data_IF_309872306442
#
_entry.id   IF_309872306442
#
_cell.length_a   1.000
_cell.length_b   1.000
_cell.length_c   1.000
_cell.angle_alpha   90.00
_cell.angle_beta   90.00
_cell.angle_gamma   90.00
#
_symmetry.space_group_name_H-M   'P 1'
#
loop_
_entity.id
_entity.type
_entity.pdbx_description
1 polymer ?
#
# COMPACT_ATOMS: atom_id res chain seq x y z
N UNK A 1 61.63 -57.36 -10.26
CA UNK A 1 60.70 -57.52 -10.65
C UNK A 1 59.19 -56.68 -9.55
N UNK A 2 59.32 -56.65 -8.52
CA UNK A 2 58.37 -56.00 -7.54
C UNK A 2 58.49 -54.43 -7.51
N UNK A 3 58.93 -53.66 -8.00
CA UNK A 3 58.98 -52.11 -8.19
C UNK A 3 58.26 -51.65 -9.36
N UNK A 4 58.14 -52.33 -10.39
CA UNK A 4 57.73 -51.96 -11.75
C UNK A 4 56.24 -52.74 -11.89
N UNK A 5 55.82 -53.03 -10.80
CA UNK A 5 54.36 -53.90 -11.39
C UNK A 5 53.72 -52.72 -10.28
N UNK A 6 53.72 -52.18 -9.68
CA UNK A 6 53.18 -51.24 -8.54
C UNK A 6 53.25 -49.64 -9.06
N UNK A 7 54.18 -49.00 -9.90
CA UNK A 7 54.17 -47.96 -11.00
C UNK A 7 53.00 -48.40 -11.88
N UNK A 8 53.10 -48.99 -12.29
CA UNK A 8 52.06 -49.59 -13.79
C UNK A 8 50.25 -50.08 -13.24
N UNK A 9 50.44 -50.33 -11.92
CA UNK A 9 48.63 -50.47 -11.39
C UNK A 9 48.42 -49.17 -10.75
N UNK A 10 49.29 -48.48 -10.30
CA UNK A 10 48.82 -46.78 -10.12
C UNK A 10 48.93 -46.07 -11.44
N UNK A 11 49.31 -46.01 -12.58
CA UNK A 11 49.30 -45.93 -13.72
C UNK A 11 47.71 -46.24 -14.79
N UNK A 12 47.15 -47.26 -14.13
CA UNK A 12 46.22 -47.99 -14.90
C UNK A 12 45.00 -47.69 -13.66
N UNK A 13 45.03 -47.09 -12.60
CA UNK A 13 43.87 -46.80 -11.59
C UNK A 13 43.71 -45.25 -11.68
N UNK A 14 44.60 -44.73 -12.18
CA UNK A 14 44.68 -43.34 -13.08
C UNK A 14 44.05 -43.17 -14.21
N UNK A 15 44.30 -44.31 -15.13
CA UNK A 15 43.40 -44.32 -16.57
C UNK A 15 41.76 -44.82 -16.41
N UNK A 16 41.64 -45.26 -15.44
CA UNK A 16 40.49 -45.80 -15.22
C UNK A 16 39.19 -45.16 -13.82
N UNK A 17 39.82 -43.52 -13.55
CA UNK A 17 39.01 -42.59 -13.49
C UNK A 17 38.79 -41.90 -14.19
N UNK A 18 38.85 -41.75 -15.32
CA UNK A 18 38.10 -41.52 -16.30
C UNK A 18 36.71 -41.69 -16.84
N UNK A 19 35.99 -41.59 -15.59
CA UNK A 19 35.04 -41.74 -15.20
C UNK A 19 34.34 -40.31 -16.66
N UNK A 20 33.92 -40.06 -17.31
CA UNK A 20 33.53 -39.67 -18.81
C UNK A 20 32.78 -38.47 -18.07
N UNK A 21 33.46 -37.49 -17.47
CA UNK A 21 33.37 -36.05 -17.44
C UNK A 21 33.24 -35.95 -18.64
N UNK A 22 31.95 -35.83 -19.56
CA UNK A 22 31.81 -34.71 -20.08
C UNK A 22 32.48 -33.26 -19.72
N UNK A 23 33.33 -33.21 -20.11
CA UNK A 23 34.16 -31.85 -20.01
C UNK A 23 33.10 -30.95 -21.07
N UNK A 24 32.66 -29.88 -19.88
CA UNK A 24 31.78 -28.70 -20.40
C UNK A 24 32.69 -27.49 -20.84
N UNK A 25 32.75 -27.73 -21.82
CA UNK A 25 34.92 -26.63 -22.24
C UNK A 25 33.90 -25.46 -22.21
N UNK A 26 32.80 -24.91 -21.94
CA UNK A 26 32.61 -23.47 -21.69
C UNK A 26 32.91 -23.08 -19.99
N UNK A 27 33.92 -22.35 -20.25
CA UNK A 27 33.95 -21.28 -19.11
C UNK A 27 32.61 -20.27 -19.04
N UNK A 28 31.66 -20.51 -18.08
CA UNK A 28 30.71 -19.82 -18.54
C UNK A 28 31.18 -18.04 -17.79
N UNK A 29 31.93 -18.00 -17.41
CA UNK A 29 32.03 -16.42 -16.44
C UNK A 29 33.68 -16.28 -16.76
N UNK A 30 33.66 -14.65 -16.65
CA UNK A 30 34.94 -13.91 -17.19
C UNK A 30 34.79 -13.41 -18.79
N UNK A 31 35.42 -12.10 -18.60
CA UNK A 31 35.64 -10.70 -19.86
C UNK A 31 35.86 -12.37 -21.35
N UNK A 32 36.91 -12.90 -21.12
CA UNK A 32 37.78 -13.62 -22.47
C UNK A 32 36.64 -14.60 -22.71
N UNK A 33 35.73 -15.23 -22.04
CA UNK A 33 34.54 -15.92 -22.12
C UNK A 33 33.31 -15.43 -22.93
N UNK A 34 33.06 -13.89 -23.11
CA UNK A 34 31.80 -13.27 -23.41
C UNK A 34 31.50 -13.75 -25.05
N UNK A 35 30.61 -14.73 -25.54
CA UNK A 35 30.57 -14.77 -27.18
C UNK A 35 30.21 -13.15 -27.46
N UNK A 36 30.87 -14.10 -29.24
CA UNK A 36 31.52 -12.98 -30.15
C UNK A 36 29.81 -11.92 -30.47
N UNK A 37 28.71 -12.72 -30.65
CA UNK A 37 27.61 -11.92 -30.68
C UNK A 37 26.58 -11.17 -29.59
N UNK A 38 27.12 -11.50 -28.80
CA UNK A 38 26.95 -10.80 -27.60
C UNK A 38 28.36 -9.54 -27.31
N UNK A 39 29.41 -9.31 -27.71
CA UNK A 39 30.07 -8.70 -27.85
C UNK A 39 29.65 -7.39 -29.42
N UNK A 40 29.53 -8.42 -30.18
CA UNK A 40 28.77 -7.09 -31.39
C UNK A 40 27.48 -6.53 -30.89
N UNK A 41 26.93 -6.99 -30.03
CA UNK A 41 25.29 -6.22 -29.71
C UNK A 41 25.69 -5.53 -28.45
N UNK A 42 26.69 -5.50 -27.43
CA UNK A 42 27.33 -4.78 -26.91
C UNK A 42 28.10 -3.44 -27.61
N UNK A 43 28.99 -3.56 -28.37
CA UNK A 43 29.93 -2.48 -29.37
C UNK A 43 28.69 -2.02 -29.95
N UNK A 44 27.46 -2.54 -30.68
CA UNK A 44 26.87 -1.65 -31.63
C UNK A 44 25.47 -0.35 -30.75
N UNK A 45 25.39 -1.48 -29.39
CA UNK A 45 24.37 -0.38 -28.78
C UNK A 45 24.62 0.52 -27.81
N UNK A 46 26.27 0.42 -27.26
CA UNK A 46 27.07 1.02 -26.52
C UNK A 46 28.31 1.13 -26.80
N UNK A 47 28.16 1.70 -28.16
CA UNK A 47 30.16 2.53 -28.38
C UNK A 47 30.60 2.96 -27.25
N UNK A 48 32.07 2.68 -27.36
CA UNK A 48 33.10 3.25 -26.51
C UNK A 48 32.88 2.87 -24.98
N UNK A 49 31.76 1.61 -24.73
CA UNK A 49 31.74 0.81 -23.28
C UNK A 49 32.49 -0.26 -23.37
N UNK A 50 33.25 -0.22 -22.49
CA UNK A 50 34.53 -1.95 -21.82
C UNK A 50 33.03 -2.33 -21.48
N UNK A 51 33.16 -3.49 -21.65
CA UNK A 51 33.19 -5.08 -21.07
C UNK A 51 34.04 -5.44 -19.48
N UNK A 52 33.56 -5.17 -18.33
CA UNK A 52 34.09 -5.36 -17.57
C UNK A 52 34.09 -6.53 -16.81
N UNK A 53 32.77 -7.30 -17.33
CA UNK A 53 32.84 -8.98 -16.60
C UNK A 53 31.47 -9.51 -17.75
N UNK A 54 31.66 -11.05 -16.88
CA UNK A 54 30.46 -11.35 -17.75
C UNK A 54 30.88 -13.46 -17.37
N UNK A 55 29.26 -13.37 -16.86
CA UNK A 55 28.43 -14.82 -16.47
C UNK A 55 27.43 -15.00 -17.39
N UNK A 56 27.40 -16.35 -17.46
CA UNK A 56 26.44 -17.28 -17.67
C UNK A 56 26.25 -18.51 -17.08
N UNK A 57 25.40 -17.91 -15.86
CA UNK A 57 25.15 -18.88 -14.96
C UNK A 57 24.58 -20.38 -14.89
N UNK A 58 25.58 -21.25 -14.66
CA UNK A 58 25.16 -22.77 -15.16
C UNK A 58 24.93 -23.56 -16.41
N UNK A 59 25.47 -22.39 -17.52
CA UNK A 59 25.57 -22.64 -18.64
C UNK A 59 23.98 -22.32 -19.41
N UNK A 60 23.00 -21.53 -18.81
CA UNK A 60 21.60 -21.58 -19.33
C UNK A 60 21.63 -21.33 -20.64
N UNK A 61 20.74 -21.83 -21.44
CA UNK A 61 20.06 -21.39 -22.65
C UNK A 61 18.50 -21.11 -23.10
N UNK A 62 18.06 -20.18 -22.50
CA UNK A 62 16.74 -19.69 -22.06
C UNK A 62 16.29 -18.59 -23.20
N UNK A 63 14.88 -18.41 -23.80
CA UNK A 63 14.89 -17.47 -24.31
C UNK A 63 14.57 -16.53 -23.10
N UNK A 64 14.36 -16.17 -21.93
CA UNK A 64 14.47 -15.55 -21.13
C UNK A 64 15.63 -14.84 -20.64
N UNK A 65 15.82 -13.66 -19.85
CA UNK A 65 17.11 -13.20 -19.29
C UNK A 65 17.88 -14.52 -18.38
N UNK A 66 18.84 -15.04 -19.08
CA UNK A 66 19.84 -16.06 -18.55
C UNK A 66 21.55 -15.92 -18.14
N UNK A 67 21.71 -14.75 -19.13
CA UNK A 67 23.47 -14.30 -18.41
C UNK A 67 23.11 -12.72 -18.88
N UNK A 68 24.33 -12.42 -18.04
CA UNK A 68 24.84 -10.75 -18.11
C UNK A 68 26.35 -10.64 -18.61
N UNK A 69 25.94 -8.95 -18.57
CA UNK A 69 27.44 -8.72 -18.86
C UNK A 69 27.65 -7.49 -17.89
N UNK A 70 28.58 -7.10 -17.29
CA UNK A 70 28.35 -5.70 -17.27
C UNK A 70 29.52 -4.75 -17.94
N UNK A 71 28.80 -3.52 -18.05
CA UNK A 71 29.69 -2.87 -18.93
C UNK A 71 30.06 -1.48 -18.21
N UNK A 72 31.41 -0.64 -18.64
CA UNK A 72 31.53 0.41 -17.84
C UNK A 72 31.91 1.92 -18.40
N UNK A 73 31.80 2.77 -18.73
CA UNK A 73 32.19 3.98 -19.11
C UNK A 73 32.16 5.41 -18.18
N UNK A 74 33.25 5.75 -17.68
CA UNK A 74 33.97 6.99 -17.54
C UNK A 74 33.58 6.46 -15.77
N UNK A 75 32.35 7.28 -15.27
CA UNK A 75 31.61 6.70 -13.98
C UNK A 75 30.20 6.07 -13.69
N UNK A 76 29.93 5.01 -15.14
CA UNK A 76 28.63 4.81 -15.53
C UNK A 76 28.75 3.14 -15.26
N UNK A 77 28.16 2.69 -14.36
CA UNK A 77 27.97 0.94 -14.83
C UNK A 77 26.59 0.20 -15.16
N UNK A 78 26.43 -0.53 -16.01
CA UNK A 78 25.38 -0.97 -16.68
C UNK A 78 25.35 -1.95 -16.71
N UNK A 79 24.65 -3.03 -15.80
CA UNK A 79 24.52 -4.49 -16.04
C UNK A 79 23.62 -4.93 -16.99
N UNK A 80 23.60 -5.83 -18.28
CA UNK A 80 23.02 -5.86 -19.39
C UNK A 80 22.68 -7.37 -19.69
N UNK A 81 21.52 -7.60 -19.46
CA UNK A 81 21.17 -9.21 -19.79
C UNK A 81 20.76 -9.75 -21.12
N UNK A 82 21.04 -11.04 -21.38
CA UNK A 82 20.82 -11.39 -22.40
C UNK A 82 20.06 -12.95 -22.40
N UNK A 83 18.89 -13.60 -23.07
CA UNK A 83 18.37 -14.77 -23.54
C UNK A 83 19.14 -15.34 -24.89
N UNK A 84 18.60 -16.65 -24.64
CA UNK A 84 19.32 -17.53 -25.62
C UNK A 84 18.34 -17.39 -26.68
N UNK A 85 18.01 -17.15 -28.16
CA UNK A 85 17.12 -17.91 -28.86
C UNK A 85 17.62 -18.06 -30.20
N UNK A 86 17.12 -19.54 -30.98
CA UNK A 86 17.83 -19.99 -31.82
C UNK A 86 18.99 -19.79 -32.51
N UNK A 87 19.96 -20.64 -31.79
CA UNK A 87 21.70 -20.42 -31.86
C UNK A 87 21.98 -19.12 -31.12
N UNK A 88 21.57 -18.28 -30.87
CA UNK A 88 22.31 -16.61 -30.75
C UNK A 88 21.45 -16.03 -29.49
N UNK A 89 22.39 -15.42 -28.84
CA UNK A 89 22.15 -14.48 -27.74
C UNK A 89 21.59 -12.87 -28.04
N UNK A 90 20.54 -12.88 -27.62
CA UNK A 90 19.66 -12.07 -27.56
C UNK A 90 19.39 -10.86 -26.46
N UNK A 91 20.07 -9.45 -26.31
CA UNK A 91 19.43 -8.81 -25.39
C UNK A 91 17.88 -8.69 -24.89
N UNK A 92 18.23 -8.49 -23.35
CA UNK A 92 16.88 -8.45 -23.05
C UNK A 92 16.51 -7.26 -21.90
N UNK A 93 17.83 -6.73 -21.61
CA UNK A 93 17.41 -5.74 -21.04
C UNK A 93 18.46 -5.22 -20.58
N UNK A 94 18.38 -3.85 -19.98
CA UNK A 94 19.99 -3.63 -19.22
C UNK A 94 19.74 -2.71 -17.65
N UNK A 95 20.02 -2.23 -16.64
CA UNK A 95 19.77 -2.17 -15.50
C UNK A 95 21.37 -1.46 -14.98
N UNK A 96 20.94 -0.24 -15.40
CA UNK A 96 22.19 0.85 -14.43
C UNK A 96 22.20 0.60 -13.15
N UNK A 97 21.23 1.33 -12.56
CA UNK A 97 20.63 0.68 -10.95
C UNK A 97 21.17 -0.53 -10.31
N UNK A 98 21.75 -2.11 -11.17
CA UNK A 98 21.76 -2.68 -10.87
C UNK A 98 23.46 -2.90 -10.03
N UNK A 99 24.43 -1.88 -10.57
CA UNK A 99 25.63 -1.32 -9.84
C UNK A 99 25.82 -0.48 -9.35
N UNK A 100 27.05 -0.36 -8.90
CA UNK A 100 27.55 0.73 -7.98
C UNK A 100 27.79 2.11 -9.26
N UNK A 101 27.46 3.51 -9.35
CA UNK A 101 27.87 3.78 -10.24
C UNK A 101 29.88 4.44 -9.78
N UNK A 102 30.61 4.25 -10.47
CA UNK A 102 31.88 3.89 -10.55
C UNK A 102 33.11 4.32 -11.23
N UNK A 103 33.78 4.86 -10.93
CA UNK A 103 35.13 5.23 -11.77
C UNK A 103 35.70 4.20 -12.58
N UNK A 104 35.35 2.10 -11.96
CA UNK A 104 35.74 1.41 -12.14
C UNK A 104 34.32 0.57 -12.38
N UNK A 105 35.02 -0.95 -13.62
CA UNK A 105 34.24 -1.38 -13.89
C UNK A 105 33.83 -2.69 -12.64
N UNK A 106 32.61 -3.45 -12.94
CA UNK A 106 31.75 -4.78 -12.05
C UNK A 106 32.68 -6.03 -12.31
N UNK A 107 33.15 -6.37 -11.39
CA UNK A 107 33.17 -8.43 -11.96
C UNK A 107 32.20 -9.37 -11.69
N UNK A 108 31.51 -10.08 -12.88
CA UNK A 108 30.44 -11.09 -12.75
C UNK A 108 31.60 -12.46 -12.61
N UNK A 109 31.08 -13.29 -11.14
CA UNK A 109 31.51 -14.29 -11.24
C UNK A 109 30.52 -15.51 -11.39
N UNK A 110 31.05 -16.78 -11.50
CA UNK A 110 29.67 -17.50 -11.24
C UNK A 110 29.91 -17.84 -9.89
N UNK A 111 28.64 -18.75 -9.36
CA UNK A 111 28.16 -18.66 -8.10
C UNK A 111 28.51 -20.45 -8.02
N UNK A 112 28.77 -20.63 -7.02
CA UNK A 112 29.66 -22.27 -6.72
C UNK A 112 29.45 -22.50 -5.44
N UNK A 113 27.88 -23.15 -5.08
CA UNK A 113 27.21 -23.40 -3.94
C UNK A 113 25.83 -23.65 -3.97
N UNK A 114 25.72 -25.08 -3.96
CA UNK A 114 24.26 -25.77 -3.92
C UNK A 114 23.31 -26.41 -4.83
N UNK A 115 24.09 -27.15 -6.09
CA UNK A 115 23.67 -27.97 -6.19
C UNK A 115 23.39 -28.29 -7.99
N UNK A 116 23.15 -29.11 -9.03
CA UNK A 116 22.70 -28.79 -10.38
C UNK A 116 21.98 -27.98 -10.81
N UNK A 117 20.44 -27.40 -9.79
CA UNK A 117 19.71 -27.17 -10.24
C UNK A 117 19.33 -25.67 -9.98
N UNK A 118 20.19 -24.95 -9.80
CA UNK A 118 20.37 -23.21 -9.29
C UNK A 118 20.91 -22.91 -10.07
N UNK A 119 20.59 -21.74 -11.06
CA UNK A 119 21.70 -20.55 -11.46
C UNK A 119 21.66 -19.61 -10.61
N UNK A 120 23.32 -19.20 -9.74
CA UNK A 120 23.67 -18.45 -9.33
C UNK A 120 24.69 -17.76 -9.63
N UNK A 121 25.41 -16.80 -9.14
CA UNK A 121 26.32 -15.64 -9.95
C UNK A 121 26.73 -14.52 -8.52
N UNK A 122 27.50 -14.00 -9.21
CA UNK A 122 27.93 -12.83 -8.21
C UNK A 122 28.68 -11.66 -8.37
N UNK A 123 27.94 -10.50 -8.12
CA UNK A 123 28.18 -9.02 -8.77
C UNK A 123 29.53 -8.78 -7.22
N UNK A 124 30.69 -8.46 -7.71
CA UNK A 124 32.22 -8.12 -6.48
C UNK A 124 32.22 -6.59 -7.21
N UNK A 125 32.09 -5.73 -6.10
CA UNK A 125 32.93 -4.54 -6.21
C UNK A 125 34.05 -4.48 -5.47
N UNK A 126 35.11 -4.44 -5.91
CA UNK A 126 36.43 -4.10 -5.39
C UNK A 126 37.11 -3.10 -4.70
N UNK A 127 36.27 -3.07 -3.04
CA UNK A 127 36.50 -1.76 -2.60
C UNK A 127 37.23 -2.19 -1.37
N UNK A 128 37.78 -1.63 -0.61
CA UNK A 128 38.06 -2.15 0.75
C UNK A 128 37.21 -1.10 1.56
N UNK A 129 36.49 -2.02 2.30
CA UNK A 129 36.18 -3.72 2.13
C UNK A 129 35.64 -3.99 0.65
N UNK A 130 35.54 -5.44 0.45
CA UNK A 130 35.25 -5.36 -0.69
C UNK A 130 33.55 -6.14 -0.60
N UNK A 131 32.68 -6.15 -1.45
CA UNK A 131 31.30 -6.35 -1.43
C UNK A 131 30.88 -7.00 -2.11
N UNK A 132 29.76 -7.99 -2.13
CA UNK A 132 28.93 -8.77 -2.94
C UNK A 132 28.05 -8.93 -3.08
N UNK A 133 27.30 -9.19 -4.12
CA UNK A 133 25.71 -9.41 -3.92
C UNK A 133 25.51 -10.75 -4.76
N UNK A 134 24.58 -11.56 -3.87
CA UNK A 134 24.31 -13.16 -4.58
C UNK A 134 23.18 -13.35 -5.37
N UNK A 135 23.44 -13.56 -6.80
CA UNK A 135 22.03 -13.45 -7.19
C UNK A 135 21.35 -14.94 -7.80
N UNK A 136 20.06 -14.97 -7.57
CA UNK A 136 19.94 -16.88 -7.38
C UNK A 136 18.86 -17.02 -8.51
N UNK A 137 18.54 -17.86 -9.42
CA UNK A 137 17.58 -18.14 -10.21
C UNK A 137 17.22 -19.62 -9.77
N UNK A 138 15.78 -19.89 -9.52
CA UNK A 138 15.59 -21.04 -8.79
C UNK A 138 15.06 -21.84 -9.89
N UNK A 139 14.29 -21.46 -10.89
CA UNK A 139 14.15 -22.07 -12.19
C UNK A 139 14.50 -21.24 -13.32
N UNK A 140 14.54 -22.18 -14.58
CA UNK A 140 15.06 -21.23 -15.82
C UNK A 140 13.41 -20.38 -15.95
N UNK A 141 14.00 -19.55 -16.47
CA UNK A 141 12.84 -18.68 -17.27
C UNK A 141 12.33 -17.97 -16.00
N UNK A 142 12.14 -18.02 -14.54
CA UNK A 142 12.03 -16.89 -13.61
C UNK A 142 13.17 -15.84 -13.22
N UNK A 143 12.85 -14.70 -12.66
CA UNK A 143 13.86 -13.54 -12.55
C UNK A 143 14.99 -14.32 -11.67
N UNK A 144 16.09 -13.41 -11.73
CA UNK A 144 17.53 -13.92 -11.05
C UNK A 144 16.89 -12.68 -9.57
N UNK A 145 17.18 -13.31 -8.48
CA UNK A 145 16.75 -12.69 -6.85
C UNK A 145 17.82 -12.91 -6.30
N UNK A 146 18.45 -10.91 -5.81
CA UNK A 146 18.86 -11.04 -5.09
C UNK A 146 18.80 -12.12 -3.16
N UNK A 147 19.74 -12.61 -3.17
CA UNK A 147 19.48 -13.34 -1.95
C UNK A 147 20.51 -13.00 -0.98
N UNK A 148 21.91 -12.06 -1.07
CA UNK A 148 22.45 -12.04 -0.22
C UNK A 148 23.19 -10.73 -0.93
N UNK A 149 23.36 -10.07 0.65
CA UNK A 149 24.62 -8.95 0.38
C UNK A 149 25.76 -9.38 1.38
N UNK A 150 26.98 -9.57 0.89
CA UNK A 150 27.94 -9.69 1.48
C UNK A 150 29.21 -9.07 1.80
N UNK A 151 30.28 -8.76 2.54
CA UNK A 151 30.92 -7.69 3.22
C UNK A 151 31.80 -8.28 3.61
N UNK A 152 33.13 -8.18 2.63
CA UNK A 152 34.79 -8.83 3.36
C UNK A 152 35.50 -8.03 3.77
N UNK A 153 36.73 -8.24 4.06
CA UNK A 153 37.55 -7.62 4.99
C UNK A 153 38.83 -7.64 3.77
N UNK A 154 39.84 -6.86 3.46
CA UNK A 154 40.93 -7.25 3.14
C UNK A 154 41.63 -8.34 3.20
N UNK A 155 41.19 -9.38 4.15
CA UNK A 155 41.69 -10.65 3.72
C UNK A 155 40.65 -11.40 3.10
N UNK A 156 40.04 -11.25 2.92
CA UNK A 156 38.47 -11.77 1.99
C UNK A 156 37.64 -12.60 3.46
N UNK A 157 37.85 -12.73 4.62
CA UNK A 157 37.22 -12.98 5.28
C UNK A 157 35.88 -12.40 5.58
N UNK A 158 34.91 -12.94 5.69
CA UNK A 158 33.49 -12.19 5.75
C UNK A 158 33.33 -11.48 6.80
N UNK A 159 33.08 -10.22 6.82
CA UNK A 159 32.48 -9.33 8.07
C UNK A 159 31.48 -9.32 8.71
N UNK A 160 30.41 -9.45 7.42
CA UNK A 160 29.08 -9.21 7.43
C UNK A 160 28.24 -9.51 6.48
N UNK A 161 27.16 -10.35 6.81
CA UNK A 161 26.00 -10.91 5.50
C UNK A 161 24.42 -10.36 5.65
N UNK A 162 24.08 -10.04 5.07
CA UNK A 162 22.67 -9.45 4.57
C UNK A 162 22.15 -11.16 4.10
N UNK A 163 21.24 -11.91 4.23
CA UNK A 163 20.75 -13.27 3.84
C UNK A 163 19.14 -12.16 3.66
N UNK A 164 18.60 -12.11 2.10
CA UNK A 164 17.68 -11.31 1.83
C UNK A 164 16.79 -12.66 1.33
N UNK A 165 15.42 -12.35 2.18
CA UNK A 165 13.93 -12.76 2.07
C UNK A 165 12.93 -12.04 1.30
N UNK A 166 11.67 -12.64 1.19
CA UNK A 166 11.11 -11.76 0.58
C UNK A 166 9.95 -10.76 1.53
N UNK A 167 10.14 -11.13 2.87
CA UNK A 167 9.78 -10.67 3.95
C UNK A 167 10.36 -10.03 5.01
N UNK A 168 11.87 -10.51 4.97
CA UNK A 168 12.75 -10.26 5.55
C UNK A 168 14.32 -10.16 5.32
N UNK A 169 15.29 -9.66 6.19
CA UNK A 169 16.51 -9.23 6.19
C UNK A 169 16.73 -9.71 6.96
N UNK A 170 18.03 -11.02 7.09
CA UNK A 170 18.77 -11.48 8.29
C UNK A 170 20.11 -10.99 7.99
N UNK A 171 20.31 -9.87 9.14
CA UNK A 171 21.60 -9.49 9.26
C UNK A 171 22.27 -10.91 10.11
N UNK A 172 23.83 -10.56 9.88
CA UNK A 172 25.14 -11.67 10.69
C UNK A 172 26.43 -10.49 10.41
N UNK A 173 26.91 -10.29 11.42
CA UNK A 173 27.98 -9.71 11.80
C UNK A 173 28.96 -10.18 12.12
N UNK A 174 30.22 -10.75 12.10
CA UNK A 174 31.27 -11.72 12.66
C UNK A 174 32.14 -11.11 13.40
N UNK A 175 32.63 -9.19 13.48
CA UNK A 175 33.58 -8.73 14.11
C UNK A 175 32.54 -7.30 14.32
N UNK A 176 31.46 -7.51 14.29
CA UNK A 176 30.70 -6.13 15.25
C UNK A 176 29.78 -6.45 16.05
N UNK A 177 29.23 -5.47 16.92
CA UNK A 177 28.59 -5.65 18.66
C UNK A 177 27.51 -6.64 18.47
N UNK A 178 26.15 -6.34 16.96
CA UNK A 178 25.29 -6.75 16.55
C UNK A 178 25.55 -8.17 15.69
N UNK A 179 25.44 -9.14 16.37
CA UNK A 179 25.83 -10.48 15.98
C UNK A 179 24.73 -11.32 14.74
N UNK A 180 23.78 -11.00 15.09
CA UNK A 180 22.42 -11.45 14.09
C UNK A 180 21.12 -10.70 14.73
N UNK A 181 20.57 -10.25 13.60
CA UNK A 181 19.27 -9.81 14.02
C UNK A 181 18.39 -10.05 12.81
N UNK A 182 17.08 -10.22 12.69
CA UNK A 182 16.24 -10.41 11.78
C UNK A 182 15.31 -8.68 11.46
N UNK A 183 15.38 -8.51 10.34
CA UNK A 183 14.55 -6.84 10.25
C UNK A 183 12.92 -7.59 9.04
N UNK A 184 12.33 -7.47 10.18
CA UNK A 184 10.54 -7.52 9.12
C UNK A 184 10.53 -6.63 8.04
N UNK A 185 10.16 -6.52 6.42
CA UNK A 185 9.60 -6.02 5.56
C UNK A 185 10.29 -6.25 4.08
N UNK A 186 9.65 -5.87 3.43
CA UNK A 186 9.86 -5.88 1.95
C UNK A 186 11.30 -5.13 1.23
N UNK A 187 12.06 -5.39 -0.11
CA UNK A 187 12.94 -4.71 -0.85
C UNK A 187 12.31 -5.61 -2.25
N UNK A 188 13.12 -4.63 -3.07
CA UNK A 188 13.05 -5.05 -4.68
C UNK A 188 14.29 -6.02 -4.44
N UNK A 189 13.85 -7.25 -5.07
CA UNK A 189 15.14 -8.47 -4.87
C UNK A 189 15.20 -8.81 -6.64
N UNK A 190 14.05 -8.43 -7.42
CA UNK A 190 14.64 -8.85 -8.80
C UNK A 190 15.66 -7.60 -9.87
N UNK A 191 16.52 -8.50 -10.10
CA UNK A 191 17.33 -7.95 -10.88
C UNK A 191 17.35 -7.22 -11.57
N UNK A 192 16.28 -7.27 -12.51
CA UNK A 192 16.11 -6.23 -13.43
C UNK A 192 15.65 -4.79 -13.10
N UNK A 193 15.04 -4.50 -11.66
CA UNK A 193 14.45 -3.38 -11.21
C UNK A 193 15.26 -3.03 -9.64
N UNK A 194 16.29 -3.88 -9.32
CA UNK A 194 17.22 -3.89 -8.13
C UNK A 194 18.12 -2.45 -8.82
N UNK A 195 18.11 -2.10 -7.17
CA UNK A 195 18.64 -0.62 -7.69
C UNK A 195 19.63 -0.21 -6.01
N UNK A 196 21.33 -0.56 -6.20
CA UNK A 196 21.83 -0.33 -5.62
C UNK A 196 22.25 0.77 -4.55
N UNK A 197 21.93 1.44 -4.86
CA UNK A 197 21.83 2.62 -3.87
C UNK A 197 20.61 3.01 -3.02
N UNK A 198 19.58 2.02 -3.69
CA UNK A 198 18.31 2.41 -2.50
C UNK A 198 18.39 0.90 -1.26
N UNK A 199 19.02 0.03 -2.01
CA UNK A 199 19.25 -1.02 -1.57
C UNK A 199 20.06 -0.89 0.02
N UNK A 200 19.23 -1.49 1.29
CA UNK A 200 19.88 -1.09 2.88
C UNK A 200 20.87 -2.18 2.82
N UNK A 201 22.12 -1.69 3.31
CA UNK A 201 23.42 -2.54 3.53
C UNK A 201 23.58 -2.44 4.84
N UNK A 202 23.19 -1.75 5.85
CA UNK A 202 23.91 -1.64 7.02
C UNK A 202 22.33 -2.12 8.04
N UNK A 203 22.27 -2.49 9.46
CA UNK A 203 21.13 -2.68 10.74
C UNK A 203 20.85 -1.34 10.89
N UNK A 204 20.88 0.05 10.76
CA UNK A 204 20.67 1.13 11.13
C UNK A 204 19.33 1.67 9.89
N UNK A 205 19.84 1.33 8.43
CA UNK A 205 19.09 1.23 7.29
C UNK A 205 18.51 0.63 7.28
N UNK A 206 18.27 -0.52 7.68
CA UNK A 206 17.52 -1.64 7.75
C UNK A 206 16.22 -1.23 8.41
N UNK A 207 16.88 -1.24 9.81
CA UNK A 207 15.45 -0.27 10.93
C UNK A 207 14.70 0.74 10.25
N UNK A 208 15.35 1.34 9.63
CA UNK A 208 14.92 2.86 8.94
C UNK A 208 14.06 3.20 7.25
N UNK A 209 14.25 2.10 7.09
CA UNK A 209 13.93 1.65 5.26
C UNK A 209 12.87 0.46 5.10
N UNK A 210 13.14 -0.27 5.98
CA UNK A 210 12.11 -1.48 5.97
C UNK A 210 10.92 -1.52 6.39
N UNK A 211 10.24 -1.55 5.19
CA UNK A 211 8.39 -1.56 6.28
C UNK A 211 7.96 -2.44 5.50
N UNK A 212 6.76 -3.20 6.22
CA UNK A 212 5.98 -4.33 6.29
C UNK A 212 4.56 -3.98 5.73
N UNK A 213 3.73 -4.44 5.32
CA UNK A 213 2.35 -3.81 4.63
C UNK A 213 1.49 -4.28 6.33
N UNK A 214 1.06 -3.30 6.59
CA UNK A 214 0.23 -3.41 7.91
C UNK A 214 -0.69 -5.04 8.32
N UNK A 215 -1.66 -5.23 8.97
CA UNK A 215 -2.71 -6.07 9.43
C UNK A 215 -3.49 -4.71 9.24
N UNK A 216 -4.49 -4.98 8.50
CA UNK A 216 -5.97 -4.08 8.26
C UNK A 216 -6.99 -4.16 8.97
N UNK A 217 -7.12 -3.42 10.16
CA UNK A 217 -8.38 -3.31 10.62
C UNK A 217 -9.73 -3.84 10.50
N UNK A 218 -10.78 -4.26 10.96
CA UNK A 218 -12.13 -4.53 10.51
C UNK A 218 -13.15 -3.54 10.02
N UNK A 219 -13.63 -3.65 8.85
CA UNK A 219 -14.51 -2.89 8.73
C UNK A 219 -15.06 -3.28 7.15
N UNK A 220 -15.17 -1.90 6.10
CA UNK A 220 -15.93 -2.43 5.09
C UNK A 220 -14.49 -2.17 4.10
N UNK A 221 -13.28 -1.99 4.15
CA UNK A 221 -12.10 -2.01 3.43
C UNK A 221 -11.27 -3.68 3.50
N UNK A 222 -11.46 -3.89 2.40
CA UNK A 222 -10.24 -5.33 2.64
C UNK A 222 -9.04 -4.91 1.72
N UNK A 223 -7.74 -5.32 1.89
CA UNK A 223 -6.59 -5.60 1.45
C UNK A 223 -6.56 -6.61 0.95
N UNK A 224 -6.15 -6.51 -0.75
CA UNK A 224 -5.42 -7.33 -1.24
C UNK A 224 -4.04 -7.29 -1.56
N UNK A 225 -3.27 -8.36 -1.60
CA UNK A 225 -2.06 -8.78 -1.69
C UNK A 225 -1.89 -8.84 -3.58
N UNK A 226 -1.35 -7.77 -4.05
CA UNK A 226 -1.33 -7.67 -5.47
C UNK A 226 0.04 -7.53 -5.95
N UNK A 227 0.73 -8.73 -6.27
CA UNK A 227 2.12 -8.49 -7.05
C UNK A 227 2.12 -7.55 -8.36
N UNK A 228 2.75 -6.32 -7.78
CA UNK A 228 3.37 -5.04 -8.68
C UNK A 228 4.52 -5.85 -9.66
N UNK A 229 4.87 -5.42 -10.97
CA UNK A 229 6.06 -5.68 -11.48
C UNK A 229 6.61 -4.30 -11.09
N UNK A 230 7.99 -4.14 -10.29
CA UNK A 230 9.00 -3.24 -10.44
C UNK A 230 9.41 -2.11 -11.23
N UNK A 231 10.34 -1.37 -10.87
CA UNK A 231 10.69 -0.47 -11.51
C UNK A 231 9.79 0.69 -11.81
N UNK A 232 8.24 0.81 -11.75
CA UNK A 232 7.43 2.03 -11.99
C UNK A 232 7.07 2.78 -10.64
N UNK A 233 6.75 4.00 -10.97
CA UNK A 233 6.24 5.65 -9.93
C UNK A 233 5.04 5.43 -10.50
N UNK A 234 4.06 5.82 -9.72
CA UNK A 234 2.60 6.48 -10.35
C UNK A 234 2.50 7.81 -9.40
N UNK A 235 1.85 8.96 -9.94
CA UNK A 235 1.39 9.84 -8.77
C UNK A 235 -0.19 9.21 -7.97
N UNK A 236 0.17 9.52 -6.75
CA UNK A 236 -1.22 9.31 -5.90
C UNK A 236 -1.99 10.08 -5.35
N UNK A 237 -3.26 10.34 -5.68
CA UNK A 237 -4.48 11.63 -5.67
C UNK A 237 -5.03 10.83 -4.46
N UNK A 238 -5.95 11.94 -3.57
CA UNK A 238 -6.59 11.62 -2.42
C UNK A 238 -8.11 10.69 -2.77
N UNK A 239 -8.42 11.60 -4.01
CA UNK A 239 -9.80 10.72 -4.55
C UNK A 239 -9.67 10.40 -6.40
N UNK A 240 -10.38 9.54 -6.92
CA UNK A 240 -10.16 8.87 -7.99
C UNK A 240 -10.55 9.85 -9.49
N UNK A 241 -9.63 11.28 -9.21
CA UNK A 241 -9.89 12.32 -9.98
C UNK A 241 -8.10 12.99 -9.99
N UNK A 242 -7.72 13.27 -11.35
CA UNK A 242 -6.12 13.67 -11.24
C UNK A 242 -6.55 16.05 -10.41
N UNK A 243 -7.35 16.14 -10.59
CA UNK A 243 -7.98 17.23 -9.62
C UNK A 243 -7.93 17.54 -8.90
N UNK A 244 -8.04 16.13 -7.72
CA UNK A 244 -8.18 16.04 -6.65
C UNK A 244 -6.91 16.74 -5.92
N UNK A 245 -7.64 16.83 -4.60
CA UNK A 245 -6.11 17.05 -3.35
C UNK A 245 -4.77 15.75 -4.15
N UNK A 246 -3.53 16.63 -3.28
CA UNK A 246 -2.79 15.56 -3.45
C UNK A 246 -1.52 15.67 -2.49
N UNK A 247 -1.50 14.62 -1.17
CA UNK A 247 -0.22 14.46 -0.57
C UNK A 247 0.85 15.11 -0.36
N UNK A 248 1.44 15.28 0.16
CA UNK A 248 3.18 15.41 0.21
C UNK A 248 3.31 16.71 -0.65
N UNK A 249 2.46 18.07 -0.62
CA UNK A 249 2.48 19.32 -1.14
C UNK A 249 2.55 18.84 -2.71
N UNK A 250 1.53 18.01 -3.30
CA UNK A 250 1.44 18.21 -4.79
C UNK A 250 2.43 16.94 -5.23
N UNK A 251 3.13 16.10 -4.15
CA UNK A 251 4.26 14.61 -4.39
C UNK A 251 4.12 13.61 -4.44
N UNK A 252 3.05 13.05 -3.82
CA UNK A 252 2.30 12.06 -3.41
C UNK A 252 3.01 10.71 -4.59
N UNK A 253 3.70 10.08 -4.25
CA UNK A 253 3.83 8.99 -5.54
C UNK A 253 3.78 7.62 -4.87
N UNK A 254 3.74 6.75 -5.49
CA UNK A 254 3.95 5.06 -4.97
C UNK A 254 4.78 4.86 -6.16
N UNK A 255 6.15 3.97 -5.70
CA UNK A 255 6.92 3.33 -6.02
C UNK A 255 6.69 1.29 -5.97
N UNK A 256 6.51 0.72 -7.19
CA UNK A 256 5.84 -0.37 -7.33
C UNK A 256 7.31 -1.51 -6.92
N UNK A 257 8.39 -1.24 -6.30
CA UNK A 257 9.39 -1.46 -5.09
C UNK A 257 9.09 -1.62 -4.30
N UNK A 258 8.52 -1.33 -3.69
CA UNK A 258 8.20 -1.71 -2.06
C UNK A 258 6.76 -2.44 -2.34
N UNK A 259 6.07 -2.94 -1.17
CA UNK A 259 4.40 -2.93 -0.85
C UNK A 259 3.32 -2.30 -1.27
N UNK A 260 2.51 -2.64 -2.20
CA UNK A 260 1.42 -1.76 -2.14
C UNK A 260 0.36 -2.97 -1.90
N UNK A 261 -0.68 -2.39 -0.85
CA UNK A 261 -2.05 -3.36 -0.58
C UNK A 261 -3.48 -2.40 -1.81
N UNK A 262 -4.10 -3.25 -2.28
CA UNK A 262 -5.19 -2.83 -2.74
C UNK A 262 -6.66 -3.20 -2.58
N UNK A 263 -7.00 -1.97 -2.49
CA UNK A 263 -8.84 -1.92 -2.02
C UNK A 263 -9.43 -2.38 -2.74
N UNK A 264 -9.70 -1.99 -4.30
CA UNK A 264 -10.41 -2.16 -4.65
C UNK A 264 -10.39 -1.30 -6.24
N UNK A 265 -11.28 -1.09 -7.04
CA UNK A 265 -11.20 -0.42 -7.78
C UNK A 265 -12.74 0.79 -8.05
N UNK A 266 -12.46 1.64 -8.26
CA UNK A 266 -13.80 2.98 -8.82
C UNK A 266 -13.58 3.75 -10.27
N UNK A 267 -14.24 2.79 -11.09
CA UNK A 267 -14.15 3.59 -12.60
C UNK A 267 -12.36 3.38 -13.27
N UNK A 268 -11.91 4.16 -13.33
CA UNK A 268 -10.22 4.30 -14.12
C UNK A 268 -8.91 4.08 -13.13
N UNK A 269 -9.59 4.20 -11.46
CA UNK A 269 -8.72 4.21 -10.36
C UNK A 269 -9.06 2.70 -9.56
N UNK A 270 -7.99 2.71 -8.39
CA UNK A 270 -7.28 1.73 -7.44
C UNK A 270 -7.03 2.56 -6.43
N UNK A 271 -8.06 2.34 -5.29
CA UNK A 271 -7.57 2.58 -3.94
C UNK A 271 -6.59 1.96 -3.70
N UNK A 272 -5.71 2.24 -3.04
CA UNK A 272 -4.13 1.43 -2.65
C UNK A 272 -3.70 2.22 -0.87
N UNK A 273 -2.81 1.40 -0.37
CA UNK A 273 -2.29 1.62 0.59
C UNK A 273 -0.65 1.50 0.49
N UNK A 274 0.30 1.99 0.56
CA UNK A 274 1.69 1.67 0.87
C UNK A 274 2.58 2.35 1.55
N UNK A 275 3.77 2.25 2.18
CA UNK A 275 4.57 3.22 2.48
C UNK A 275 5.29 4.20 2.04
N UNK A 276 5.53 5.43 2.70
CA UNK A 276 6.53 6.13 2.01
C UNK A 276 7.79 6.00 2.92
N UNK A 277 7.83 5.54 4.29
CA UNK A 277 9.00 5.43 5.23
C UNK A 277 8.49 4.61 6.29
N UNK A 278 9.06 4.38 7.28
CA UNK A 278 8.62 3.62 8.71
C UNK A 278 7.60 4.15 9.53
N UNK A 279 7.51 5.15 9.59
CA UNK A 279 6.50 6.15 11.00
C UNK A 279 5.24 6.39 9.35
N UNK A 280 5.40 6.83 8.22
CA UNK A 280 4.53 7.46 7.39
C UNK A 280 3.75 6.50 6.07
N UNK A 281 3.17 6.03 6.10
CA UNK A 281 2.06 5.16 5.46
C UNK A 281 1.37 6.30 4.22
N UNK A 282 0.72 5.89 3.14
CA UNK A 282 -0.68 6.90 2.85
C UNK A 282 -1.31 5.76 2.02
N UNK A 283 -2.72 6.11 1.70
CA UNK A 283 -4.05 5.62 1.07
C UNK A 283 -4.54 6.48 -0.03
N UNK A 284 -4.26 6.06 -1.34
CA UNK A 284 -4.93 6.64 -2.06
C UNK A 284 -5.11 6.18 -2.97
N UNK A 285 -5.66 7.29 -4.29
CA UNK A 285 -5.74 6.65 -5.48
C UNK A 285 -4.93 6.69 -6.79
N UNK A 286 -4.35 5.52 -7.20
CA UNK A 286 -3.75 5.39 -8.45
C UNK A 286 -4.49 4.97 -9.76
N UNK A 287 -3.81 5.31 -11.03
CA UNK A 287 -4.90 4.92 -12.56
C UNK A 287 -4.92 2.82 -12.03
N UNK A 288 -6.34 2.83 -12.36
CA UNK A 288 -6.22 1.11 -13.07
C UNK A 288 -5.40 0.08 -13.46
N UNK A 289 -4.35 1.09 -14.40
CA UNK A 289 -4.01 0.73 -15.82
C UNK A 289 -2.85 0.30 -15.02
N UNK A 290 -2.11 0.90 -13.95
CA UNK A 290 -0.99 0.85 -13.15
C UNK A 290 -0.97 -1.01 -12.28
N UNK A 291 -2.53 -1.75 -12.47
CA UNK A 291 -2.57 -2.90 -12.17
C UNK A 291 -1.98 -4.21 -13.09
N UNK A 292 -1.21 -5.36 -12.44
CA UNK A 292 -0.76 -6.08 -13.33
C UNK A 292 -2.24 -6.54 -13.65
N UNK A 293 -1.75 -6.95 -15.29
CA UNK A 293 -3.14 -7.15 -16.40
C UNK A 293 -3.68 -8.68 -16.28
N UNK A 294 -3.29 -9.21 -14.96
CA UNK A 294 -4.02 -10.55 -15.00
C UNK A 294 -4.77 -10.89 -13.19
N UNK A 295 -4.57 -9.03 -12.35
CA UNK A 295 -4.75 -8.83 -11.33
C UNK A 295 -6.69 -9.08 -11.51
N UNK A 296 -6.82 -9.75 -10.35
CA UNK A 296 -8.15 -10.01 -10.32
C UNK A 296 -8.98 -9.16 -8.86
N UNK A 297 -8.68 -7.53 -9.62
CA UNK A 297 -9.32 -6.47 -8.06
C UNK A 297 -10.67 -6.65 -8.00
N UNK A 298 -11.87 -6.46 -7.23
CA UNK A 298 -12.89 -6.01 -7.50
C UNK A 298 -13.26 -4.64 -7.47
N UNK A 299 -14.40 -4.56 -7.77
CA UNK A 299 -14.83 -3.19 -7.67
C UNK A 299 -15.19 -2.73 -6.12
N UNK A 300 -14.90 -1.44 -5.58
CA UNK A 300 -15.25 -0.99 -4.43
C UNK A 300 -16.66 -0.77 -3.98
N UNK A 301 -17.03 -1.04 -2.93
CA UNK A 301 -18.68 -1.12 -2.53
C UNK A 301 -18.88 -0.62 -1.67
N UNK A 302 -19.00 1.17 -1.70
CA UNK A 302 -19.43 2.12 -1.21
C UNK A 302 -20.28 1.80 -0.34
N UNK A 303 -20.92 1.92 0.78
CA UNK A 303 -21.83 2.48 1.33
C UNK A 303 -22.12 3.80 1.96
N UNK A 304 -22.27 4.41 0.19
CA UNK A 304 -22.37 6.14 1.14
C UNK A 304 -23.53 6.54 1.45
N UNK A 305 -23.28 7.05 2.63
CA UNK A 305 -24.27 7.48 3.30
C UNK A 305 -23.87 9.24 3.73
N UNK A 306 -24.77 10.52 3.66
CA UNK A 306 -24.62 11.72 4.08
C UNK A 306 -24.44 11.82 5.64
N UNK A 307 -23.22 12.80 5.82
CA UNK A 307 -22.83 13.16 7.29
C UNK A 307 -22.37 14.33 7.21
N UNK A 308 -21.82 14.52 8.96
CA UNK A 308 -21.05 15.68 8.99
C UNK A 308 -20.31 15.63 10.00
N UNK A 309 -19.35 16.81 9.95
CA UNK A 309 -18.07 16.53 11.27
C UNK A 309 -18.76 16.85 12.84
N UNK A 310 -18.71 16.66 13.85
CA UNK A 310 -19.35 16.44 14.85
C UNK A 310 -18.50 17.49 16.07
N UNK A 311 -16.91 17.67 15.22
CA UNK A 311 -16.24 18.74 15.59
C UNK A 311 -15.30 19.38 14.51
N UNK A 312 -14.25 20.45 14.81
CA UNK A 312 -13.09 20.59 13.95
C UNK A 312 -12.18 19.51 13.91
N UNK A 313 -12.11 18.76 12.89
CA UNK A 313 -10.99 17.61 12.87
C UNK A 313 -10.36 17.29 11.60
N UNK A 314 -8.87 16.86 11.86
CA UNK A 314 -8.29 16.80 10.27
C UNK A 314 -8.18 15.52 9.63
N UNK A 315 -8.55 15.71 8.60
CA UNK A 315 -8.31 14.46 7.68
C UNK A 315 -7.30 13.93 6.81
N UNK A 316 -6.92 12.59 6.87
CA UNK A 316 -5.49 12.17 7.25
C UNK A 316 -5.54 10.93 6.00
N UNK A 317 -4.73 10.43 5.05
CA UNK A 317 -4.70 9.91 4.21
C UNK A 317 -3.59 8.94 5.08
N UNK A 318 -3.04 8.48 5.97
CA UNK A 318 -2.56 7.62 6.83
C UNK A 318 -3.20 7.50 8.62
N UNK A 319 -3.87 6.86 8.32
CA UNK A 319 -5.10 6.71 9.99
C UNK A 319 -4.19 5.57 10.95
N UNK A 320 -2.99 4.63 10.02
CA UNK A 320 -2.64 3.54 10.65
C UNK A 320 -1.69 3.59 11.43
N UNK A 321 -1.02 4.84 11.07
CA UNK A 321 0.60 5.87 11.08
C UNK A 321 0.70 6.65 12.15
N UNK A 322 1.13 7.68 10.76
CA UNK A 322 1.41 9.13 11.30
C UNK A 322 0.69 10.35 11.43
N UNK A 323 -1.14 10.14 11.26
CA UNK A 323 -2.09 10.53 11.42
C UNK A 323 -1.90 12.06 10.95
N UNK A 324 -0.74 12.27 10.23
CA UNK A 324 -0.55 13.47 9.40
C UNK A 324 -1.87 13.80 8.76
N UNK A 325 -2.45 15.56 8.87
CA UNK A 325 -3.07 16.09 8.10
C UNK A 325 -3.09 16.04 6.74
N UNK A 326 -3.81 16.07 6.11
CA UNK A 326 -4.04 16.00 4.85
C UNK A 326 -4.92 17.56 4.26
N UNK A 327 -6.13 17.28 5.25
CA UNK A 327 -6.81 18.75 5.17
C UNK A 327 -7.61 18.99 6.42
N UNK A 328 -8.03 19.97 6.97
CA UNK A 328 -8.79 20.12 7.98
C UNK A 328 -10.22 20.88 7.73
N UNK A 329 -11.05 20.11 8.55
CA UNK A 329 -12.32 19.90 8.72
C UNK A 329 -12.43 20.89 9.67
N UNK A 330 -13.95 21.84 9.46
CA UNK A 330 -14.64 22.81 10.71
C UNK A 330 -15.35 21.70 11.16
N UNK A 331 -16.24 21.97 11.63
CA UNK A 331 -16.92 21.33 12.67
C UNK A 331 -18.41 22.21 12.20
N UNK A 332 -19.39 20.92 11.54
CA UNK A 332 -20.52 21.00 11.15
C UNK A 332 -20.43 20.75 9.51
N UNK A 333 -19.36 20.25 9.35
CA UNK A 333 -18.88 20.44 7.31
C UNK A 333 -19.58 19.50 6.85
N UNK A 334 -20.51 18.91 6.36
CA UNK A 334 -20.77 17.83 5.24
C UNK A 334 -19.42 17.76 4.41
N UNK A 335 -20.05 16.02 4.81
CA UNK A 335 -19.48 15.06 3.82
C UNK A 335 -20.21 13.77 3.88
N UNK A 336 -19.41 13.12 2.73
CA UNK A 336 -20.15 11.66 2.55
C UNK A 336 -19.69 10.71 2.98
N UNK A 337 -19.69 9.87 4.17
CA UNK A 337 -19.44 9.03 4.29
C UNK A 337 -19.46 7.37 3.40
N UNK A 338 -18.42 6.85 3.07
CA UNK A 338 -18.11 5.86 2.24
C UNK A 338 -17.87 4.75 2.77
N UNK A 339 -16.88 4.64 3.77
CA UNK A 339 -16.48 2.91 4.68
C UNK A 339 -15.71 3.55 6.02
N UNK A 340 -15.77 2.40 6.74
CA UNK A 340 -15.32 2.10 7.93
C UNK A 340 -13.85 1.24 7.54
N UNK A 341 -12.80 1.53 8.66
CA UNK A 341 -11.51 1.10 8.75
C UNK A 341 -10.95 1.00 10.33
N UNK A 342 -11.61 0.09 11.27
CA UNK A 342 -11.51 0.12 12.80
C UNK A 342 -12.19 1.10 13.30
N UNK A 343 -11.67 2.10 13.73
CA UNK A 343 -11.51 3.34 14.59
C UNK A 343 -12.01 4.78 13.57
N UNK A 344 -11.69 4.46 12.01
CA UNK A 344 -11.77 5.66 10.80
C UNK A 344 -12.73 5.22 10.43
N UNK A 345 -13.48 6.15 9.88
CA UNK A 345 -14.33 6.95 8.67
C UNK A 345 -13.82 7.40 7.83
N UNK A 346 -14.00 6.71 6.45
CA UNK A 346 -13.30 7.25 5.19
C UNK A 346 -14.33 7.87 4.44
N UNK A 347 -13.99 8.93 4.61
CA UNK A 347 -15.02 10.21 3.97
C UNK A 347 -14.72 11.14 2.99
N UNK A 348 -15.20 11.50 1.99
CA UNK A 348 -15.54 12.20 1.21
C UNK A 348 -15.79 13.52 1.21
N UNK A 349 -14.73 14.63 0.87
CA UNK A 349 -15.41 16.55 1.15
C UNK A 349 -15.18 16.45 -0.16
N UNK A 350 -16.16 17.51 -0.76
CA UNK A 350 -16.72 18.04 -1.79
C UNK A 350 -16.05 19.24 -2.32
N UNK A 351 -16.51 20.51 -0.67
CA UNK A 351 -16.60 22.13 -0.69
C UNK A 351 -15.70 22.00 -0.69
N UNK A 352 -14.94 22.23 -1.75
CA UNK A 352 -13.28 23.05 -1.93
C UNK A 352 -12.37 22.23 -2.47
N UNK A 353 -11.57 21.98 -2.29
CA UNK A 353 -10.83 20.63 -2.82
C UNK A 353 -10.74 19.44 -2.15
N UNK A 354 -11.44 18.73 -3.51
CA UNK A 354 -12.08 17.27 -3.28
C UNK A 354 -11.11 15.90 -2.97
N UNK A 355 -11.35 16.11 -2.33
CA UNK A 355 -10.35 14.98 -1.11
C UNK A 355 -11.26 13.75 -0.70
N UNK A 356 -10.24 12.26 -0.35
CA UNK A 356 -10.86 11.51 0.55
C UNK A 356 -9.74 11.25 1.11
N UNK A 357 -10.05 10.77 2.63
CA UNK A 357 -9.34 9.86 3.32
C UNK A 357 -10.17 9.78 4.55
N UNK A 358 -9.59 10.26 6.16
CA UNK A 358 -9.72 9.33 7.19
C UNK A 358 -10.10 10.04 8.06
N UNK A 359 -10.86 10.53 9.19
CA UNK A 359 -11.51 10.98 10.26
C UNK A 359 -11.96 10.11 11.51
N UNK A 360 -11.43 10.50 12.75
CA UNK A 360 -11.76 9.01 13.64
C UNK A 360 -13.69 9.33 13.62
N UNK A 361 -14.03 7.76 13.48
CA UNK A 361 -15.18 7.66 13.52
C UNK A 361 -16.62 7.94 14.96
N UNK A 362 -15.99 8.80 15.69
CA UNK A 362 -16.66 9.70 16.91
C UNK A 362 -17.07 10.73 16.44
N UNK A 363 -16.04 11.46 15.04
CA UNK A 363 -16.18 12.26 14.68
C UNK A 363 -16.59 13.35 13.34
N UNK A 364 -17.74 11.96 12.97
CA UNK A 364 -18.62 12.26 11.92
C UNK A 364 -20.04 11.63 12.82
N UNK A 365 -20.63 11.82 12.49
CA UNK A 365 -22.44 11.27 12.31
C UNK A 365 -23.39 11.89 11.11
N UNK A 366 -24.44 11.06 10.98
CA UNK A 366 -25.90 10.77 9.98
C UNK A 366 -27.07 11.51 10.18
N UNK A 367 -26.66 11.78 11.66
CA UNK A 367 -28.01 12.47 12.04
C UNK A 367 -27.49 13.39 13.41
N UNK A 368 -28.75 14.98 13.79
CA UNK A 368 -28.37 15.45 14.74
C UNK A 368 -29.64 15.38 15.70
N UNK A 369 -29.47 14.98 16.77
CA UNK A 369 -30.42 14.77 17.62
C UNK A 369 -30.46 16.33 18.61
N UNK A 370 -31.99 16.42 18.56
CA UNK A 370 -32.35 17.73 18.92
C UNK A 370 -33.20 17.00 20.67
N UNK A 371 -32.50 17.76 21.58
CA UNK A 371 -32.90 17.50 22.80
C UNK A 371 -34.22 18.79 23.34
N UNK A 372 -35.16 17.50 23.61
CA UNK A 372 -36.56 18.77 23.83
C UNK A 372 -36.87 18.89 25.72
N UNK A 373 -35.63 17.91 26.24
CA UNK A 373 -35.68 18.24 27.64
C UNK A 373 -36.43 20.04 27.99
N UNK A 374 -37.51 19.54 28.88
CA UNK A 374 -38.15 21.33 29.26
C UNK A 374 -38.59 21.67 28.58
N UNK A 375 -38.95 21.50 27.11
CA UNK A 375 -39.06 22.74 25.93
C UNK A 375 -40.67 23.00 25.77
N UNK A 376 -41.02 24.14 26.79
CA UNK A 376 -42.55 24.70 26.54
C UNK A 376 -43.04 24.96 25.15
N UNK A 377 -44.35 24.67 25.10
CA UNK A 377 -45.08 25.21 24.15
C UNK A 377 -44.92 26.74 24.15
N UNK A 378 -45.79 27.69 22.91
CA UNK A 378 -45.65 28.90 22.92
C UNK A 378 -47.31 29.37 23.87
N UNK A 379 -46.86 30.06 25.37
CA UNK A 379 -47.96 30.11 26.12
C UNK A 379 -47.22 29.19 27.53
N UNK A 380 -46.64 27.89 27.03
CA UNK A 380 -46.30 27.41 28.51
C UNK A 380 -47.13 26.56 29.32
N UNK A 381 -47.90 26.20 27.96
CA UNK A 381 -49.04 25.01 29.03
C UNK A 381 -48.95 23.71 28.86
N UNK A 382 -47.89 23.74 27.98
CA UNK A 382 -47.23 22.11 27.42
C UNK A 382 -46.00 22.34 28.12
N UNK A 383 -45.45 21.32 28.07
CA UNK A 383 -44.11 21.12 28.17
C UNK A 383 -43.61 19.66 27.13
N UNK A 384 -42.48 20.09 26.41
CA UNK A 384 -42.32 18.87 25.38
C UNK A 384 -41.08 17.96 26.06
N UNK A 385 -40.73 16.98 26.42
CA UNK A 385 -39.48 16.05 26.73
C UNK A 385 -39.14 15.21 25.60
N UNK A 386 -38.13 14.43 26.02
CA UNK A 386 -37.91 13.86 24.66
C UNK A 386 -36.83 14.11 23.80
N UNK A 387 -36.67 13.43 22.56
CA UNK A 387 -35.62 13.76 21.32
C UNK A 387 -36.19 13.71 19.94
N UNK A 388 -35.98 14.46 19.15
CA UNK A 388 -35.94 14.65 17.74
C UNK A 388 -34.69 14.56 16.93
N UNK A 389 -34.88 13.13 16.46
CA UNK A 389 -33.24 12.61 15.69
C UNK A 389 -33.92 13.26 13.81
N UNK A 390 -32.91 14.36 13.35
CA UNK A 390 -32.96 14.46 12.38
C UNK A 390 -31.97 14.09 11.45
N UNK A 391 -32.20 13.15 10.95
CA UNK A 391 -31.29 11.99 9.61
C UNK A 391 -31.00 13.25 8.63
N UNK A 392 -29.98 13.31 7.82
CA UNK A 392 -29.75 14.22 6.47
C UNK A 392 -30.52 13.74 5.13
N UNK A 393 -31.22 12.28 5.53
CA UNK A 393 -31.96 11.65 4.16
C UNK A 393 -33.18 12.30 4.41
N UNK A 394 -32.98 13.43 4.98
CA UNK A 394 -34.25 13.91 5.34
C UNK A 394 -35.03 13.38 6.37
N UNK A 395 -35.22 12.33 6.75
CA UNK A 395 -36.14 11.42 7.40
C UNK A 395 -35.92 12.03 9.43
N UNK A 396 -36.91 12.66 9.82
CA UNK A 396 -36.69 12.75 11.27
C UNK A 396 -37.55 11.41 11.72
N UNK A 397 -36.88 11.31 13.45
CA UNK A 397 -37.68 10.56 13.94
C UNK A 397 -38.18 10.89 15.31
N UNK A 398 -39.08 10.91 16.03
CA UNK A 398 -39.76 11.54 17.42
C UNK A 398 -39.93 10.52 18.36
N UNK A 399 -39.30 11.03 19.46
CA UNK A 399 -39.44 10.03 20.90
C UNK A 399 -39.84 11.27 21.80
N UNK A 400 -40.76 11.65 21.96
CA UNK A 400 -41.37 12.89 22.67
C UNK A 400 -42.18 12.14 23.68
N UNK A 401 -42.54 12.56 24.94
CA UNK A 401 -43.25 12.84 26.38
C UNK A 401 -43.86 13.92 26.39
N UNK A 402 -45.28 14.40 27.23
CA UNK A 402 -45.44 15.44 27.82
C UNK A 402 -44.95 15.82 29.48
N UNK A 403 -44.30 16.06 30.11
CA UNK A 403 -43.51 16.52 30.92
C UNK A 403 -44.89 17.01 32.08
N UNK A 404 -44.92 16.03 33.21
CA UNK A 404 -45.81 16.46 34.17
C UNK A 404 -45.87 17.44 35.12
N UNK A 405 -44.81 18.56 34.59
CA UNK A 405 -44.93 19.72 34.88
C UNK A 405 -45.18 21.03 34.45
N UNK A 406 -45.90 20.60 33.44
CA UNK A 406 -47.02 21.49 32.77
C UNK A 406 -48.31 21.88 33.24
N UNK A 407 -49.11 23.14 33.29
CA UNK A 407 -50.78 22.85 33.51
C UNK A 407 -51.34 21.88 33.23
N UNK A 408 -51.16 21.36 31.68
CA UNK A 408 -51.94 20.17 31.15
C UNK A 408 -51.14 18.67 31.07
N UNK A 409 -52.29 17.65 31.67
CA UNK A 409 -51.77 16.46 31.83
C UNK A 409 -51.42 15.93 30.56
N UNK A 410 -50.06 14.90 30.56
CA UNK A 410 -50.59 13.91 29.18
C UNK A 410 -50.93 13.30 28.75
N UNK A 411 -52.04 12.81 29.47
CA UNK A 411 -53.50 12.41 29.99
C UNK A 411 -54.74 13.10 28.76
N UNK A 412 -54.05 14.18 29.21
CA UNK A 412 -55.16 15.17 28.21
C UNK A 412 -54.85 15.52 26.65
N UNK A 413 -53.82 15.10 26.49
CA UNK A 413 -53.37 14.99 24.73
C UNK A 413 -53.64 13.59 24.24
N UNK A 414 -54.21 14.10 23.22
CA UNK A 414 -54.85 12.76 21.98
C UNK A 414 -53.31 12.26 21.17
N UNK A 415 -53.25 13.29 20.48
CA UNK A 415 -52.10 13.29 19.36
C UNK A 415 -50.83 14.81 19.93
N UNK A 416 -49.50 14.47 18.86
CA UNK A 416 -49.29 15.55 18.48
C UNK A 416 -49.31 15.73 17.23
N UNK A 417 -49.12 16.78 15.95
CA UNK A 417 -49.18 16.71 14.54
C UNK A 417 -47.66 17.81 14.72
N UNK A 418 -46.85 16.91 13.65
CA UNK A 418 -46.13 17.13 13.05
C UNK A 418 -46.34 18.55 11.59
N UNK A 419 -45.96 19.40 11.90
CA UNK A 419 -46.35 20.09 10.39
C UNK A 419 -44.47 21.13 10.11
N UNK A 420 -44.43 21.67 8.68
CA UNK A 420 -43.84 21.93 8.20
C UNK A 420 -43.48 23.78 8.67
N UNK A 421 -42.31 24.53 8.51
CA UNK A 421 -42.15 25.89 8.58
C UNK A 421 -43.35 26.74 8.89
N UNK A 422 -44.31 26.57 7.66
CA UNK A 422 -45.51 27.06 7.17
C UNK A 422 -46.71 26.71 8.37
N UNK A 423 -46.67 25.71 8.44
CA UNK A 423 -47.86 24.87 8.98
C UNK A 423 -49.41 24.46 8.29
N UNK A 424 -48.71 24.60 7.08
CA UNK A 424 -49.91 24.16 5.92
C UNK A 424 -49.88 22.75 5.70
N UNK A 425 -48.70 22.02 5.94
CA UNK A 425 -48.53 20.54 5.43
C UNK A 425 -48.35 19.94 6.71
N UNK A 426 -49.64 19.04 6.98
CA UNK A 426 -49.09 17.74 8.04
C UNK A 426 -48.31 16.86 7.26
N UNK A 427 -46.76 16.88 8.14
CA UNK A 427 -45.91 15.91 7.85
C UNK A 427 -46.11 14.52 8.92
N UNK A 428 -46.73 14.39 9.92
CA UNK A 428 -46.77 13.87 10.77
C UNK A 428 -47.84 13.51 11.72
N UNK A 429 -48.37 12.76 12.27
CA UNK A 429 -49.20 12.64 13.54
C UNK A 429 -49.00 11.47 14.03
N UNK A 430 -48.38 11.73 15.67
CA UNK A 430 -48.01 11.22 16.53
C UNK A 430 -48.48 10.72 17.77
N UNK A 431 -48.93 9.25 18.10
CA UNK A 431 -50.34 8.67 18.87
C UNK A 431 -49.34 8.61 20.03
N UNK A 432 -49.89 8.63 21.16
CA UNK A 432 -49.00 8.64 22.43
C UNK A 432 -49.23 6.28 22.37
N UNK A 433 -48.24 5.96 22.99
CA UNK A 433 -48.31 4.44 23.30
C UNK A 433 -48.73 4.35 24.77
N UNK A 434 -49.30 3.24 25.31
CA UNK A 434 -49.84 2.67 26.66
C UNK A 434 -48.86 3.08 27.48
N UNK A 435 -47.61 4.44 27.48
CA UNK A 435 -47.30 4.60 28.42
C UNK A 435 -46.49 6.51 28.54
N UNK A 436 -47.40 6.72 27.67
CA UNK A 436 -47.87 8.46 27.38
C UNK A 436 -46.46 8.82 26.23
N UNK A 437 -45.91 7.76 25.65
CA UNK A 437 -44.73 8.27 24.77
C UNK A 437 -45.32 8.23 23.42
N UNK A 438 -45.07 9.08 22.91
CA UNK A 438 -45.66 9.80 21.21
C UNK A 438 -44.30 9.78 20.36
N UNK A 439 -44.27 8.53 19.77
CA UNK A 439 -43.17 7.80 18.65
C UNK A 439 -43.93 8.37 17.21
N UNK A 440 -43.14 8.89 16.53
CA UNK A 440 -42.90 8.62 14.91
C UNK A 440 -42.13 8.95 14.08
N UNK A 441 -42.40 8.88 12.46
CA UNK A 441 -41.31 9.89 11.74
C UNK A 441 -41.92 10.19 10.64
N UNK A 442 -41.61 11.40 9.79
CA UNK A 442 -41.23 11.75 8.53
C UNK A 442 -40.42 12.06 8.02
N UNK A 443 -40.52 12.41 6.49
CA UNK A 443 -39.31 13.09 5.69
C UNK A 443 -39.58 14.50 5.75
N UNK A 444 -38.64 15.28 5.72
CA UNK A 444 -39.30 16.92 5.25
C UNK A 444 -38.52 17.09 3.86
N UNK A 445 -39.20 18.07 3.04
CA UNK A 445 -38.90 18.67 2.13
C UNK A 445 -37.49 19.36 1.90
N UNK A 446 -36.20 18.89 1.23
CA UNK A 446 -35.12 19.94 1.56
C UNK A 446 -35.09 21.65 1.48
N UNK A 447 -36.61 22.37 1.90
CA UNK A 447 -35.93 23.35 2.13
C UNK A 447 -36.56 23.54 3.23
N UNK A 448 -37.21 22.69 3.96
CA UNK A 448 -37.41 23.01 5.22
C UNK A 448 -36.16 23.19 6.66
N UNK A 449 -36.15 24.16 6.87
CA UNK A 449 -35.69 24.65 8.12
C UNK A 449 -36.21 24.68 9.83
N UNK A 450 -37.15 24.27 9.70
CA UNK A 450 -38.02 24.05 11.24
C UNK A 450 -38.98 23.20 11.21
N UNK A 451 -39.87 22.59 12.29
CA UNK A 451 -40.99 21.92 12.64
C UNK A 451 -41.97 22.57 13.43
N UNK A 452 -42.89 22.54 13.29
CA UNK A 452 -43.90 22.75 14.22
C UNK A 452 -44.71 21.92 14.92
N UNK A 453 -44.44 21.51 16.21
CA UNK A 453 -44.89 20.18 17.21
C UNK A 453 -46.23 20.93 17.86
N UNK A 454 -47.64 20.57 17.04
CA UNK A 454 -48.90 20.85 17.94
C UNK A 454 -49.09 19.80 18.05
N UNK A 455 -49.64 19.76 19.74
CA UNK A 455 -50.21 19.03 20.93
C UNK A 455 -51.59 19.34 20.52
N UNK A 456 -52.76 18.54 20.63
CA UNK A 456 -54.26 18.74 20.68
C UNK A 456 -54.67 17.94 21.89
N UNK A 457 -55.63 18.53 23.04
CA UNK A 457 -56.25 18.33 24.03
C UNK A 457 -57.35 17.58 23.39
N UNK A 458 -57.93 16.93 24.54
CA UNK A 458 -59.35 16.44 24.09
C UNK A 458 -60.74 17.31 23.63
N UNK A 459 -60.30 18.72 23.98
CA UNK A 459 -61.27 19.77 23.87
C UNK A 459 -61.31 20.42 22.20
N UNK A 460 -59.92 20.22 21.15
CA UNK A 460 -59.80 19.88 20.04
C UNK A 460 -58.63 21.63 20.67
N UNK A 461 -58.31 21.95 21.42
CA UNK A 461 -57.27 23.41 21.99
C UNK A 461 -55.85 22.41 21.23
N UNK A 462 -55.49 23.75 20.61
CA UNK A 462 -53.83 23.12 20.09
C UNK A 462 -52.98 24.03 20.92
N UNK A 463 -51.57 23.35 20.84
CA UNK A 463 -50.58 24.01 21.92
C UNK A 463 -49.28 23.48 21.14
N UNK A 464 -48.48 24.37 20.67
CA UNK A 464 -47.54 24.86 19.34
C UNK A 464 -45.95 24.87 20.00
N UNK A 465 -45.25 23.94 19.68
CA UNK A 465 -43.75 24.95 19.63
C UNK A 465 -42.85 24.42 18.20
N UNK A 466 -41.75 25.44 18.06
CA UNK A 466 -41.14 25.52 16.98
C UNK A 466 -40.03 24.99 17.29
N UNK A 467 -39.67 23.54 16.77
CA UNK A 467 -38.32 23.08 16.48
C UNK A 467 -37.56 23.63 15.42
N UNK A 468 -36.43 24.15 15.81
CA UNK A 468 -35.81 24.64 14.68
C UNK A 468 -34.90 23.63 13.94
N UNK A 469 -34.36 23.88 12.86
CA UNK A 469 -33.08 22.52 12.30
C UNK A 469 -31.99 22.82 12.04
N UNK A 470 -30.96 22.77 12.50
CA UNK A 470 -29.68 23.23 12.16
C UNK A 470 -29.00 22.18 11.09
N UNK A 471 -28.92 23.25 9.70
CA UNK A 471 -28.46 21.94 8.96
C UNK A 471 -27.06 22.22 8.93
#
# INVERSE_FOLDING_TARGET
>A
MKRWLLVMIISLVCLLTAVSAFAYDDNTAGVENTPDDVRSILTSRWPEWEITGWVNPAGLRSSSACAFAAIHKDRSNTLVAFGYKDGHWVYKWSNAGALSQRAYGMQLLEGTDGGKSQARFVIRELTSPTTETVWTQSRSGQPFLLTSYIVHDTDSSILETLTVNAENIQYQGWRTEERKVSFRGTTQRDLRYFSWSAFPKTPDELRTGLTAAPEIPSGDLEALDIKFTGGKRYDVFSAPDRSSLRGGNGKAMVSTNGWIQVFGTENDWALIQYSIDASHYRFGYISSKALPKKANVPALSFNAVDAWTTTAVSLTDDPLYSGAELLFLQEGLHVTWLATLGEWAYVEVSSGDWARGFVPLSSVTTSQEIDMENNPSEGGEIVYDGVVTVFHDDRIEFELHIAESGPLASSEVSQIRVTDTFGDSVLAILSPDSYGTYYGNCSLGGDVTSITLTAVDDAGTAYSQIVRIEW
#
